data_IF_989858789078
#
_entry.id   IF_989858789078
#
_cell.length_a   1.000
_cell.length_b   1.000
_cell.length_c   1.000
_cell.angle_alpha   90.00
_cell.angle_beta   90.00
_cell.angle_gamma   90.00
#
_symmetry.space_group_name_H-M   'P 1'
#
loop_
_entity.id
_entity.type
_entity.pdbx_description
1 polymer ?
#
# COMPACT_ATOMS: atom_id res chain seq x y z
N UNK A 1 14.09 14.92 -31.19
CA UNK A 1 14.44 13.52 -30.03
C UNK A 1 13.94 14.59 -28.35
N UNK A 2 14.26 15.51 -28.87
CA UNK A 2 12.96 16.49 -27.88
C UNK A 2 12.13 15.67 -27.18
N UNK A 3 11.23 15.62 -28.27
CA UNK A 3 9.83 15.31 -27.59
C UNK A 3 9.97 13.75 -27.22
N UNK A 4 10.72 12.90 -27.10
CA UNK A 4 10.53 11.78 -26.59
C UNK A 4 11.31 12.27 -25.33
N UNK A 5 12.36 12.81 -25.14
CA UNK A 5 13.07 13.13 -23.74
C UNK A 5 11.91 13.97 -22.60
N UNK A 6 11.15 14.61 -23.63
CA UNK A 6 10.14 16.05 -22.83
C UNK A 6 9.27 14.92 -22.34
N UNK A 7 8.36 14.10 -23.03
CA UNK A 7 7.41 13.17 -23.37
C UNK A 7 7.71 12.18 -21.49
N UNK A 8 8.91 11.63 -21.55
CA UNK A 8 9.43 10.99 -20.61
C UNK A 8 9.40 11.76 -19.39
N UNK A 9 10.29 12.84 -19.15
CA UNK A 9 10.03 13.76 -18.04
C UNK A 9 8.76 13.77 -17.47
N UNK A 10 7.86 14.35 -18.62
CA UNK A 10 6.32 14.34 -18.10
C UNK A 10 6.18 13.41 -17.14
N UNK A 11 5.75 12.26 -17.55
CA UNK A 11 5.51 10.73 -16.98
C UNK A 11 6.36 10.62 -15.82
N UNK A 12 7.50 10.83 -16.25
CA UNK A 12 8.39 10.15 -15.04
C UNK A 12 8.44 11.83 -13.68
N UNK A 13 8.33 12.56 -13.43
CA UNK A 13 8.15 13.76 -12.88
C UNK A 13 6.65 14.08 -12.17
N UNK A 14 5.71 12.82 -12.62
CA UNK A 14 4.08 12.69 -12.03
C UNK A 14 4.55 12.86 -10.75
N UNK A 15 3.25 13.66 -9.69
CA UNK A 15 3.30 13.90 -8.09
C UNK A 15 2.66 12.53 -8.02
N UNK A 16 3.22 11.89 -6.15
CA UNK A 16 2.81 10.32 -6.17
C UNK A 16 0.82 10.73 -5.72
N UNK A 17 1.26 11.98 -5.57
CA UNK A 17 -0.72 12.07 -5.34
C UNK A 17 -1.74 11.67 -6.36
N UNK A 18 -0.80 12.41 -8.08
CA UNK A 18 -1.55 12.03 -8.78
C UNK A 18 -1.76 10.24 -9.13
N UNK A 19 -0.96 9.53 -8.99
CA UNK A 19 -1.05 7.99 -9.13
C UNK A 19 -1.79 7.49 -7.82
N UNK A 20 -1.40 8.09 -6.64
CA UNK A 20 -1.77 6.94 -5.79
C UNK A 20 -3.92 6.92 -5.32
N UNK A 21 -4.02 5.94 -4.91
CA UNK A 21 -5.22 5.70 -4.58
C UNK A 21 -5.50 6.80 -3.14
N UNK A 22 -6.81 7.35 -2.67
CA UNK A 22 -6.93 7.95 -1.97
C UNK A 22 -8.17 7.91 -1.32
N UNK A 23 -8.51 8.34 -0.33
CA UNK A 23 -10.36 8.46 0.25
C UNK A 23 -10.55 6.99 0.58
N UNK A 24 -11.79 6.82 0.38
CA UNK A 24 -12.49 5.01 0.75
C UNK A 24 -11.65 4.19 -0.35
N UNK A 25 -11.06 4.51 -1.30
CA UNK A 25 -10.39 3.40 -2.46
C UNK A 25 -9.13 3.04 -1.64
N UNK A 26 -8.52 3.27 -0.08
CA UNK A 26 -7.34 2.56 0.28
C UNK A 26 -8.06 2.07 1.09
N UNK A 27 -7.56 0.92 1.50
CA UNK A 27 -7.89 -0.81 1.78
C UNK A 27 -6.82 0.32 3.08
N UNK A 28 -8.28 0.08 4.40
CA UNK A 28 -7.60 0.04 5.69
C UNK A 28 -8.69 -0.36 6.75
N UNK A 29 -8.08 -1.42 7.92
CA UNK A 29 -9.13 -1.97 8.83
C UNK A 29 -8.15 -1.39 10.23
N UNK A 30 -9.08 -1.30 11.48
CA UNK A 30 -8.73 -1.06 12.83
C UNK A 30 -7.35 -2.31 13.68
N UNK A 31 -6.14 -1.56 14.05
CA UNK A 31 -5.88 -2.56 14.88
C UNK A 31 -6.78 -4.11 15.76
N UNK A 32 -7.91 -3.60 16.20
CA UNK A 32 -8.90 -4.43 16.84
C UNK A 32 -9.57 -5.27 15.17
N UNK A 33 -9.38 -5.48 14.58
CA UNK A 33 -10.07 -5.98 13.79
C UNK A 33 -9.76 -7.69 13.40
N UNK A 34 -11.19 -8.30 12.95
CA UNK A 34 -10.10 -9.56 12.74
C UNK A 34 -9.98 -9.55 11.71
N UNK A 35 -9.07 -10.74 11.64
CA UNK A 35 -8.35 -11.16 10.11
C UNK A 35 -9.18 -11.35 9.46
N UNK A 36 -10.36 -11.57 9.40
CA UNK A 36 -11.77 -11.84 8.64
C UNK A 36 -12.13 -10.74 7.54
N UNK A 37 -12.52 -9.56 8.64
CA UNK A 37 -12.32 -8.48 8.42
C UNK A 37 -11.38 -7.65 7.26
N UNK A 38 -10.19 -8.07 7.73
CA UNK A 38 -9.03 -7.54 7.05
C UNK A 38 -9.13 -8.51 5.51
N UNK A 39 -9.58 -9.32 5.37
CA UNK A 39 -9.48 -10.54 3.94
C UNK A 39 -10.81 -9.70 2.86
N UNK A 40 -11.73 -8.80 3.74
CA UNK A 40 -12.89 -8.82 3.32
C UNK A 40 -12.53 -6.96 2.13
N UNK A 41 -11.39 -6.49 3.44
CA UNK A 41 -10.99 -5.19 2.92
C UNK A 41 -10.10 -5.43 1.92
N UNK A 42 -9.40 -6.00 1.70
CA UNK A 42 -8.30 -6.23 0.82
C UNK A 42 -9.13 -7.24 -0.61
N UNK A 43 -9.99 -8.23 -0.36
CA UNK A 43 -11.49 -8.08 -1.60
C UNK A 43 -11.94 -6.87 -2.31
N UNK A 44 -11.92 -6.12 -1.26
CA UNK A 44 -12.76 -4.49 -1.79
C UNK A 44 -12.30 -4.11 -2.47
N UNK A 45 -11.04 -3.59 -1.89
CA UNK A 45 -10.28 -2.37 -2.39
C UNK A 45 -9.57 -3.15 -3.91
N UNK A 46 -8.89 -4.91 -3.72
CA UNK A 46 -8.12 -5.06 -5.05
C UNK A 46 -7.08 -4.86 -5.36
N UNK A 47 -6.34 -4.64 -4.21
CA UNK A 47 -5.02 -4.42 -4.03
C UNK A 47 -4.15 -5.31 -3.69
N UNK A 48 -4.80 -6.19 -2.98
CA UNK A 48 -3.70 -6.88 -2.59
C UNK A 48 -3.27 -6.99 -0.89
N UNK A 49 -3.70 -6.20 -0.88
CA UNK A 49 -3.11 -5.69 1.04
C UNK A 49 -3.91 -5.11 1.56
N UNK A 50 -4.22 -4.85 2.63
CA UNK A 50 -4.92 -3.72 3.50
C UNK A 50 -3.97 -3.05 4.55
N UNK A 51 -4.15 -1.77 4.95
CA UNK A 51 -3.39 -0.79 5.94
C UNK A 51 -4.17 -1.50 7.09
N UNK A 52 -3.18 -1.25 8.32
CA UNK A 52 -4.00 -1.68 9.75
C UNK A 52 -3.93 -0.17 9.89
N UNK A 53 -4.80 0.16 10.65
CA UNK A 53 -4.78 1.66 11.22
C UNK A 53 -5.16 1.69 12.55
N UNK A 54 -4.00 2.95 13.66
CA UNK A 54 -4.60 2.93 14.91
C UNK A 54 -5.41 4.33 15.33
N UNK A 55 -5.27 5.33 16.22
CA UNK A 55 -6.18 6.19 16.69
C UNK A 55 -5.66 7.34 15.79
N UNK A 56 -6.18 8.40 15.09
CA UNK A 56 -5.95 9.28 14.00
C UNK A 56 -5.76 8.69 12.93
N UNK A 57 -6.28 7.55 12.36
CA UNK A 57 -5.69 6.56 11.19
C UNK A 57 -3.42 6.46 10.99
N UNK A 58 -3.51 6.82 12.20
CA UNK A 58 -1.93 6.00 12.33
C UNK A 58 -1.78 4.72 11.90
N UNK A 59 -0.50 4.60 10.97
CA UNK A 59 -0.32 3.42 10.13
C UNK A 59 0.19 2.44 11.01
N UNK A 60 -0.04 1.86 11.40
CA UNK A 60 0.88 0.68 12.34
C UNK A 60 0.94 -0.76 11.89
N UNK A 61 0.41 -1.12 10.76
CA UNK A 61 1.03 -2.44 10.17
C UNK A 61 0.58 -2.47 8.45
N UNK A 62 0.50 -3.86 7.75
CA UNK A 62 0.09 -3.80 6.53
C UNK A 62 0.12 -5.24 6.69
N UNK A 63 -1.03 -5.54 5.83
CA UNK A 63 -2.00 -7.43 5.61
C UNK A 63 -1.76 -7.81 4.00
N UNK A 64 -0.95 -7.96 3.91
CA UNK A 64 -0.72 -8.20 2.24
C UNK A 64 -0.89 -9.79 1.96
N UNK A 65 -0.81 -10.62 0.28
CA UNK A 65 -1.27 -11.44 0.16
C UNK A 65 -0.01 -12.21 0.57
N UNK A 66 1.56 -12.01 0.87
CA UNK A 66 2.02 -12.31 1.08
C UNK A 66 2.16 -12.89 2.50
N UNK A 67 1.47 -11.38 3.28
CA UNK A 67 1.43 -12.16 5.15
C UNK A 67 -0.24 -13.22 4.47
N UNK A 68 -0.94 -13.32 4.09
CA UNK A 68 -1.33 -14.38 4.02
C UNK A 68 -1.22 -15.62 3.69
N UNK A 69 -0.34 -15.79 3.10
CA UNK A 69 0.10 -17.29 2.63
C UNK A 69 0.59 -17.67 3.85
N UNK A 70 1.37 -16.77 4.70
CA UNK A 70 2.22 -17.11 5.78
C UNK A 70 1.55 -17.38 6.83
N UNK A 71 0.42 -16.97 6.66
CA UNK A 71 -0.86 -17.41 7.97
C UNK A 71 -1.83 -18.43 7.47
N UNK A 72 -1.76 -18.93 6.35
CA UNK A 72 -2.31 -20.34 5.93
C UNK A 72 -1.36 -21.11 6.25
N UNK A 73 0.16 -20.90 5.65
CA UNK A 73 1.19 -22.29 5.99
C UNK A 73 1.50 -22.21 7.31
N UNK A 74 0.87 -21.43 8.44
CA UNK A 74 1.35 -21.78 9.95
C UNK A 74 0.34 -22.18 10.64
N UNK A 75 -1.05 -22.31 9.93
CA UNK A 75 -2.43 -23.36 10.54
C UNK A 75 -3.11 -22.06 11.50
N UNK A 76 -3.17 -21.17 10.72
CA UNK A 76 -3.69 -19.89 11.62
C UNK A 76 -5.57 -19.97 11.28
N UNK A 77 -5.98 -20.09 12.56
CA UNK A 77 -7.74 -19.97 12.90
C UNK A 77 -8.12 -18.41 12.43
N UNK A 78 -8.45 -18.63 10.91
CA UNK A 78 -8.68 -17.33 10.40
C UNK A 78 -10.45 -17.02 10.71
N UNK A 79 -10.86 -17.83 11.73
CA UNK A 79 -12.02 -17.27 12.08
C UNK A 79 -11.91 -16.71 13.17
N UNK A 80 -11.18 -16.62 14.05
CA UNK A 80 -10.86 -16.00 15.30
C UNK A 80 -9.38 -15.11 15.65
N UNK A 81 -8.72 -15.37 14.82
CA UNK A 81 -7.59 -14.73 14.72
C UNK A 81 -7.60 -13.21 14.67
N UNK A 82 -7.05 -12.20 15.21
CA UNK A 82 -6.72 -10.85 15.22
C UNK A 82 -6.00 -10.51 13.87
N UNK A 83 -6.21 -9.23 13.07
CA UNK A 83 -5.18 -8.61 12.13
C UNK A 83 -3.90 -8.36 12.81
N UNK A 84 -3.67 -8.12 13.80
CA UNK A 84 -2.85 -7.39 14.74
C UNK A 84 -2.02 -8.72 15.12
N UNK A 85 -2.21 -9.89 14.82
CA UNK A 85 -1.44 -10.92 15.57
C UNK A 85 -0.55 -11.53 14.48
N UNK A 86 -1.37 -11.04 13.14
CA UNK A 86 -0.49 -11.66 11.86
C UNK A 86 0.21 -10.34 11.20
N UNK A 87 -0.23 -9.67 10.97
CA UNK A 87 -0.24 -8.37 10.56
C UNK A 87 1.59 -8.42 10.72
N UNK A 88 2.24 -7.44 9.04
CA UNK A 88 3.76 -7.35 9.27
C UNK A 88 3.83 -6.00 10.16
N UNK A 89 4.31 -5.49 10.75
CA UNK A 89 4.26 -3.91 11.61
C UNK A 89 5.50 -3.08 10.81
N UNK A 90 4.90 -2.01 11.04
CA UNK A 90 6.35 -0.50 10.40
C UNK A 90 6.47 -1.08 9.19
N UNK A 91 5.68 -1.15 8.15
CA UNK A 91 5.62 -1.17 6.72
C UNK A 91 6.00 0.53 6.38
N UNK A 92 7.09 -0.13 5.59
CA UNK A 92 7.53 0.82 4.61
C UNK A 92 6.05 2.06 4.07
N UNK A 93 6.80 3.20 3.95
CA UNK A 93 5.57 4.09 4.10
C UNK A 93 6.29 5.44 3.04
N UNK A 94 6.08 6.22 2.08
CA UNK A 94 6.44 7.37 1.35
C UNK A 94 5.31 8.31 1.51
N UNK A 95 6.08 9.96 1.22
CA UNK A 95 5.29 10.85 1.56
C UNK A 95 4.14 11.20 -0.03
N UNK A 96 3.34 11.93 0.22
CA UNK A 96 2.74 12.29 -0.92
C UNK A 96 3.38 13.27 -1.66
N UNK A 97 3.94 14.26 -1.28
CA UNK A 97 5.09 15.01 -2.41
C UNK A 97 5.88 14.18 -2.99
N UNK A 98 6.48 13.09 -2.63
CA UNK A 98 7.14 12.52 -3.53
C UNK A 98 7.06 12.04 -4.96
N UNK A 99 7.68 12.08 -5.92
CA UNK A 99 7.61 11.89 -6.99
C UNK A 99 6.97 9.75 -7.37
N UNK A 100 6.23 9.81 -8.41
CA UNK A 100 5.41 8.84 -8.68
C UNK A 100 6.84 7.45 -9.01
N UNK A 101 8.23 8.26 -9.90
CA UNK A 101 9.16 7.25 -9.99
C UNK A 101 9.61 7.59 -8.91
N UNK A 102 9.67 7.80 -7.79
CA UNK A 102 10.91 7.30 -6.91
C UNK A 102 10.05 6.24 -5.72
N UNK A 103 8.43 6.23 -6.04
CA UNK A 103 7.59 5.33 -5.51
C UNK A 103 8.11 3.68 -6.20
N UNK A 104 8.26 3.66 -7.48
CA UNK A 104 8.47 2.63 -8.29
C UNK A 104 9.78 2.21 -7.99
N UNK A 105 10.90 3.03 -7.89
CA UNK A 105 12.34 2.66 -7.38
C UNK A 105 11.92 2.33 -6.03
N UNK A 106 11.30 2.53 -5.16
CA UNK A 106 11.27 1.76 -3.47
C UNK A 106 11.06 0.93 -3.80
N UNK A 107 9.75 0.41 -4.63
CA UNK A 107 9.12 -1.03 -4.85
C UNK A 107 10.19 -2.13 -5.11
N UNK A 108 11.07 -1.19 -6.53
CA UNK A 108 11.83 -2.26 -7.11
C UNK A 108 13.06 -2.76 -6.01
N UNK A 109 13.55 -1.75 -5.12
CA UNK A 109 15.09 -1.80 -4.40
C UNK A 109 14.40 -2.98 -3.32
N UNK A 110 12.85 -2.84 -2.85
CA UNK A 110 13.01 -3.31 -1.28
C UNK A 110 11.93 -4.48 -1.99
N UNK A 111 11.66 -4.93 -3.34
CA UNK A 111 10.96 -5.66 -3.68
C UNK A 111 9.57 -5.97 -3.20
N UNK A 112 8.97 -5.18 -3.10
CA UNK A 112 7.71 -5.03 -2.86
C UNK A 112 6.81 -4.25 -3.65
N UNK A 113 5.06 -4.71 -3.74
CA UNK A 113 4.74 -4.69 -4.80
C UNK A 113 3.24 -3.64 -4.62
N UNK A 114 3.24 -3.06 -2.84
CA UNK A 114 2.52 -2.17 -2.43
C UNK A 114 2.98 -1.20 -1.47
N UNK A 115 2.90 0.23 -1.55
CA UNK A 115 2.89 0.89 -0.77
C UNK A 115 2.50 1.88 -0.11
N UNK A 116 2.73 1.89 1.29
CA UNK A 116 1.45 3.15 1.97
C UNK A 116 1.97 4.43 1.42
N UNK A 117 1.12 5.58 1.34
CA UNK A 117 1.69 7.05 1.14
C UNK A 117 0.98 7.61 3.14
N UNK A 118 2.10 7.86 3.73
CA UNK A 118 2.04 8.45 4.99
C UNK A 118 2.18 9.79 4.38
N UNK A 119 1.82 10.91 5.70
CA UNK A 119 1.71 12.13 5.90
C UNK A 119 2.95 12.42 6.86
N UNK A 120 3.27 13.52 7.71
CA UNK A 120 4.50 13.78 8.04
C UNK A 120 3.88 13.49 9.97
N UNK A 121 2.99 12.70 10.30
CA UNK A 121 2.84 12.53 11.13
C UNK A 121 1.94 10.68 11.50
N UNK A 122 2.61 10.27 10.33
CA UNK A 122 2.80 8.89 10.37
C UNK A 122 1.15 7.86 10.05
N UNK A 123 0.11 9.32 9.57
CA UNK A 123 -1.15 8.97 9.29
C UNK A 123 -1.58 8.33 7.62
N UNK A 124 -2.33 7.43 7.44
CA UNK A 124 -2.63 7.00 5.84
C UNK A 124 -2.95 8.01 5.15
N UNK A 125 -2.42 8.42 3.82
CA UNK A 125 -3.34 9.26 3.33
C UNK A 125 -3.25 8.49 1.63
N UNK A 126 -2.63 7.41 1.42
CA UNK A 126 -3.10 7.33 -0.03
C UNK A 126 -2.35 5.36 0.13
N UNK A 127 -2.40 4.87 -0.93
CA UNK A 127 -2.13 3.59 -1.34
C UNK A 127 -1.87 3.20 -2.45
N UNK A 128 -0.82 2.48 -3.14
CA UNK A 128 -0.77 1.96 -4.74
C UNK A 128 0.21 1.10 -4.84
N UNK A 129 0.16 0.11 -5.88
CA UNK A 129 0.76 -1.08 -6.04
C UNK A 129 1.09 -0.96 -7.27
N UNK A 130 1.99 -2.00 -7.99
CA UNK A 130 2.29 -1.72 -8.94
C UNK A 130 1.82 -1.81 -10.27
N UNK A 131 0.23 -2.73 -10.17
CA UNK A 131 -0.20 -2.16 -11.37
C UNK A 131 -0.90 -0.32 -11.00
N UNK A 132 -0.78 0.08 -10.37
CA UNK A 132 -1.24 1.84 -10.50
C UNK A 132 -0.39 2.15 -11.44
N UNK A 133 1.22 1.93 -11.40
CA UNK A 133 2.15 2.35 -11.58
C UNK A 133 2.33 2.04 -13.26
N UNK A 134 1.72 1.20 -13.46
CA UNK A 134 1.62 0.34 -14.66
C UNK A 134 0.52 1.48 -15.73
N UNK A 135 -0.44 1.39 -15.14
CA UNK A 135 -1.71 2.05 -15.26
C UNK A 135 -1.50 3.44 -15.85
N UNK A 136 -0.13 4.03 -14.89
CA UNK A 136 0.32 5.36 -14.88
C UNK A 136 1.29 5.92 -16.03
N UNK A 137 1.69 4.78 -16.65
CA UNK A 137 2.95 4.72 -17.48
C UNK A 137 4.36 5.21 -16.96
N UNK A 138 4.24 4.87 -15.52
CA UNK A 138 5.61 5.37 -14.55
C UNK A 138 6.90 4.08 -15.06
N UNK A 139 6.32 2.97 -14.74
CA UNK A 139 7.05 2.04 -14.94
C UNK A 139 6.51 0.72 -16.80
#
# INVERSE_FOLDING_TARGET
EMSIGDWSSDVCSSDLSDVMRSGPAVPRVAETALLADALMEMTRAGMGMTAIIGDGDRIIGIYTDGDLRRSLASGCNFSTARVADVMSRGPKTIHPEALAVEAAEMMERLRISQLLVADREGRLVGALNHHDLMLAKVI
#
